data_IF_741086019386
#
_entry.id   IF_741086019386
#
_cell.length_a   1.000
_cell.length_b   1.000
_cell.length_c   1.000
_cell.angle_alpha   90.00
_cell.angle_beta   90.00
_cell.angle_gamma   90.00
#
_symmetry.space_group_name_H-M   'P 1'
#
loop_
_entity.id
_entity.type
_entity.pdbx_description
1 polymer ?
#
# COMPACT_ATOMS: atom_id res chain seq x y z
N UNK A 1 18.87 71.41 62.54
CA UNK A 1 17.33 71.09 61.82
C UNK A 1 17.00 69.06 61.52
N UNK A 2 16.62 68.34 62.51
CA UNK A 2 16.62 66.97 62.24
C UNK A 2 15.78 66.87 61.15
N UNK A 3 16.35 66.32 60.14
CA UNK A 3 15.26 65.99 58.64
C UNK A 3 14.97 64.39 59.50
N UNK A 4 13.42 64.35 59.48
CA UNK A 4 12.93 63.19 59.90
C UNK A 4 13.09 62.29 58.36
N UNK A 5 13.55 61.07 58.42
CA UNK A 5 13.37 60.01 56.95
C UNK A 5 11.34 59.52 57.00
N UNK A 6 10.86 59.71 55.78
CA UNK A 6 9.69 59.03 55.80
C UNK A 6 9.87 57.45 56.03
N UNK A 7 10.01 56.91 56.27
CA UNK A 7 10.28 55.28 56.50
C UNK A 7 9.45 55.08 54.74
N UNK A 8 8.01 55.69 54.97
CA UNK A 8 6.79 54.78 53.54
C UNK A 8 8.05 55.41 52.47
N UNK A 9 8.91 56.16 52.25
CA UNK A 9 9.16 56.03 50.75
C UNK A 9 10.65 55.05 50.80
N UNK A 10 11.50 54.13 52.05
CA UNK A 10 12.44 53.18 52.17
C UNK A 10 11.75 52.22 51.51
N UNK A 11 10.39 51.76 51.85
CA UNK A 11 9.90 50.71 52.01
C UNK A 11 9.09 50.62 50.29
N UNK A 12 8.74 51.81 49.70
CA UNK A 12 8.79 51.54 47.88
C UNK A 12 9.99 51.22 47.02
N UNK A 13 10.96 51.68 47.72
CA UNK A 13 12.25 51.71 47.00
C UNK A 13 12.79 50.33 46.94
N UNK A 14 12.55 49.33 47.78
CA UNK A 14 13.20 48.31 47.65
C UNK A 14 12.10 46.65 47.14
N UNK A 15 10.77 47.09 47.85
CA UNK A 15 9.55 45.85 47.48
C UNK A 15 9.13 46.38 45.52
N UNK A 16 8.93 47.44 45.24
CA UNK A 16 9.23 47.74 43.75
C UNK A 16 9.98 46.59 42.76
N UNK A 17 11.07 46.95 43.01
CA UNK A 17 11.94 46.21 42.34
C UNK A 17 11.73 44.61 42.40
N UNK A 18 12.07 44.47 43.86
CA UNK A 18 12.00 42.62 43.99
C UNK A 18 10.07 41.94 43.09
N UNK A 19 8.87 43.03 43.38
CA UNK A 19 7.80 42.75 42.65
C UNK A 19 8.30 42.82 41.30
N UNK A 20 9.14 43.66 40.79
CA UNK A 20 9.17 43.55 39.27
C UNK A 20 9.62 41.95 38.51
N UNK A 21 10.64 42.06 39.40
CA UNK A 21 11.44 40.64 39.43
C UNK A 21 10.78 39.40 39.36
N UNK A 22 10.28 39.73 40.39
CA UNK A 22 8.83 38.41 40.31
C UNK A 22 7.70 38.12 39.10
N UNK A 23 7.43 39.15 38.80
CA UNK A 23 6.54 39.18 37.83
C UNK A 23 7.28 39.32 36.40
N UNK A 24 8.41 39.17 36.27
CA UNK A 24 9.27 38.91 35.44
C UNK A 24 9.78 37.62 35.02
N UNK A 25 9.87 36.88 36.05
CA UNK A 25 9.71 35.46 36.58
C UNK A 25 8.88 34.67 36.16
N UNK A 26 7.46 34.91 36.61
CA UNK A 26 6.31 34.44 36.49
C UNK A 26 6.25 34.44 34.90
N UNK A 27 6.11 35.46 34.53
CA UNK A 27 5.83 35.93 33.03
C UNK A 27 6.88 34.97 32.13
N UNK A 28 8.44 34.63 32.51
CA UNK A 28 9.14 33.96 31.71
C UNK A 28 8.75 32.24 31.65
N UNK A 29 8.65 32.00 33.13
CA UNK A 29 7.97 30.86 33.42
C UNK A 29 6.42 30.55 32.62
N UNK A 30 5.83 31.40 32.42
CA UNK A 30 4.40 31.12 31.43
C UNK A 30 4.97 31.19 30.04
N UNK A 31 5.31 31.47 29.79
CA UNK A 31 6.01 31.44 28.79
C UNK A 31 6.81 30.34 27.95
N UNK A 32 7.50 29.79 29.02
CA UNK A 32 8.61 28.49 28.48
C UNK A 32 7.36 27.51 28.78
N UNK A 33 6.05 27.76 29.30
CA UNK A 33 5.03 26.52 29.46
C UNK A 33 4.38 26.56 28.78
N UNK A 34 4.13 27.95 27.77
CA UNK A 34 3.12 27.67 27.20
C UNK A 34 3.59 27.61 25.37
N UNK A 35 5.30 27.85 25.39
CA UNK A 35 6.07 27.67 24.29
C UNK A 35 6.28 25.95 24.04
N UNK A 36 6.32 25.53 25.74
CA UNK A 36 7.19 24.43 25.34
C UNK A 36 5.53 22.99 25.04
N UNK A 37 4.10 23.67 25.49
CA UNK A 37 2.89 23.15 25.02
C UNK A 37 2.48 23.36 23.68
N UNK A 38 3.17 24.94 22.58
CA UNK A 38 2.87 24.97 21.44
C UNK A 38 3.73 24.03 21.18
N UNK A 39 5.06 23.82 21.28
CA UNK A 39 5.77 22.56 20.91
C UNK A 39 5.77 21.19 21.14
N UNK A 40 4.82 20.87 21.54
CA UNK A 40 4.76 19.78 22.04
C UNK A 40 3.05 19.23 21.48
N UNK A 41 2.15 20.57 21.25
CA UNK A 41 1.03 20.69 20.11
C UNK A 41 1.48 20.15 18.78
N UNK A 42 2.26 21.43 18.29
CA UNK A 42 3.47 21.26 16.92
C UNK A 42 3.69 19.93 16.36
N UNK A 43 4.59 19.33 18.19
CA UNK A 43 4.80 17.41 17.53
C UNK A 43 3.68 16.73 17.58
N UNK A 44 3.04 16.93 18.65
CA UNK A 44 1.73 16.01 18.28
C UNK A 44 1.20 16.54 16.99
N UNK A 45 0.90 17.29 16.80
CA UNK A 45 0.03 17.28 15.19
C UNK A 45 1.15 17.04 14.02
N UNK A 46 2.15 17.09 14.50
CA UNK A 46 3.44 16.64 13.10
C UNK A 46 3.64 15.42 13.19
N UNK A 47 3.11 14.61 14.51
CA UNK A 47 3.06 13.41 14.67
C UNK A 47 1.58 12.90 14.05
N UNK A 48 0.95 13.68 13.59
CA UNK A 48 -0.40 13.30 13.06
C UNK A 48 -0.95 13.74 11.85
N UNK A 49 0.81 13.77 11.10
CA UNK A 49 1.05 13.88 9.67
C UNK A 49 1.61 12.32 9.53
N UNK A 50 0.85 11.40 9.51
CA UNK A 50 1.42 10.15 8.92
C UNK A 50 0.38 10.03 8.25
N UNK A 51 1.03 9.45 7.00
CA UNK A 51 0.03 8.99 5.50
C UNK A 51 -1.18 8.60 5.77
N UNK A 52 -1.94 9.44 5.10
CA UNK A 52 -3.73 8.34 5.20
C UNK A 52 -3.02 7.56 3.91
N UNK A 53 -3.88 6.31 4.06
CA UNK A 53 -3.65 5.20 2.94
C UNK A 53 -4.52 5.70 1.95
N UNK A 54 -3.89 5.30 0.53
CA UNK A 54 -4.87 5.63 -0.44
C UNK A 54 -5.13 4.27 -1.69
N UNK A 55 -6.03 4.39 -1.71
CA UNK A 55 -6.52 3.27 -2.85
C UNK A 55 -5.16 3.54 -4.00
N UNK A 56 -4.50 5.18 -4.24
CA UNK A 56 -3.47 5.05 -5.29
C UNK A 56 -2.38 4.49 -4.96
N UNK A 57 -1.94 4.46 -3.78
CA UNK A 57 -0.52 4.14 -2.68
C UNK A 57 -0.48 2.71 -2.91
N UNK A 58 -2.16 1.66 -2.61
CA UNK A 58 -2.31 0.56 -3.03
C UNK A 58 -1.89 0.15 -4.35
N UNK A 59 -2.42 0.37 -5.49
CA UNK A 59 -2.40 0.34 -6.62
C UNK A 59 -0.72 0.54 -7.04
N UNK A 60 -0.01 2.11 -6.66
CA UNK A 60 1.17 2.15 -6.98
C UNK A 60 2.41 1.36 -6.29
N UNK A 61 1.94 0.88 -5.06
CA UNK A 61 2.90 -0.10 -4.28
C UNK A 61 3.05 -1.54 -5.38
N UNK A 62 1.44 -2.14 -5.86
CA UNK A 62 1.60 -2.86 -6.20
C UNK A 62 2.40 -2.78 -7.89
N UNK A 63 2.98 -1.45 -8.46
CA UNK A 63 3.71 -1.73 -9.45
C UNK A 63 4.69 -1.83 -9.20
N UNK A 64 5.23 -1.76 -8.40
CA UNK A 64 7.30 -1.98 -7.72
C UNK A 64 7.52 -3.00 -8.68
N UNK A 65 7.07 -3.84 -7.94
CA UNK A 65 7.51 -5.28 -8.45
C UNK A 65 7.36 -5.96 -10.19
N UNK A 66 6.26 -4.69 -10.46
CA UNK A 66 6.14 -5.09 -11.74
C UNK A 66 6.47 -5.11 -12.70
N UNK A 67 6.85 -6.43 -13.64
CA UNK A 67 7.26 -6.70 -14.47
C UNK A 67 9.41 -7.17 -14.08
N UNK A 68 9.78 -7.24 -12.99
CA UNK A 68 10.68 -7.48 -12.62
C UNK A 68 11.04 -8.37 -11.42
N UNK A 69 9.96 -9.04 -10.78
CA UNK A 69 10.21 -9.98 -9.87
C UNK A 69 9.01 -11.43 -10.39
N UNK A 70 9.88 -12.41 -10.39
CA UNK A 70 9.02 -14.09 -11.04
C UNK A 70 8.39 -14.40 -9.84
N UNK A 71 7.18 -15.35 -10.63
CA UNK A 71 6.29 -16.23 -9.45
C UNK A 71 7.47 -17.41 -9.01
N UNK A 72 7.15 -17.77 -7.95
CA UNK A 72 7.82 -18.57 -7.37
C UNK A 72 6.70 -19.24 -6.46
N UNK A 73 6.46 -20.29 -6.23
CA UNK A 73 5.35 -21.17 -5.67
C UNK A 73 5.72 -20.92 -4.22
N UNK A 74 5.15 -20.23 -3.11
CA UNK A 74 5.79 -20.14 -1.48
C UNK A 74 6.26 -18.67 -1.56
N UNK A 75 6.87 -18.17 -2.58
CA UNK A 75 7.25 -16.83 -2.46
C UNK A 75 6.58 -15.85 -2.09
N UNK A 76 7.20 -15.28 -0.62
CA UNK A 76 6.38 -14.24 -0.10
C UNK A 76 6.32 -14.84 1.25
N UNK A 77 6.08 -16.30 1.54
CA UNK A 77 5.95 -17.06 2.85
C UNK A 77 6.76 -16.81 3.68
N UNK A 78 6.79 -17.58 5.05
CA UNK A 78 7.89 -17.63 5.96
C UNK A 78 8.41 -19.08 5.39
N UNK A 79 9.21 -19.95 6.40
CA UNK A 79 9.63 -21.24 6.44
C UNK A 79 8.47 -22.11 6.75
N UNK A 80 7.80 -21.60 8.02
CA UNK A 80 7.10 -22.83 8.06
C UNK A 80 5.65 -22.61 7.63
N UNK A 81 5.82 -22.09 6.37
CA UNK A 81 4.80 -21.87 5.45
C UNK A 81 3.08 -21.55 6.25
N UNK A 82 3.28 -20.25 7.23
CA UNK A 82 2.00 -20.39 8.46
C UNK A 82 1.82 -18.28 8.00
N UNK A 83 2.54 -17.92 7.35
CA UNK A 83 2.00 -16.30 7.30
C UNK A 83 3.96 -15.93 6.36
N UNK A 84 3.63 -14.26 6.40
CA UNK A 84 4.85 -13.61 5.61
C UNK A 84 6.19 -14.05 6.34
N UNK A 85 6.72 -13.97 4.78
CA UNK A 85 8.17 -13.95 5.20
C UNK A 85 8.77 -12.87 5.51
N UNK A 86 10.60 -12.75 5.60
CA UNK A 86 10.76 -11.30 5.85
C UNK A 86 11.01 -10.38 4.68
N UNK A 87 10.80 -10.52 3.46
CA UNK A 87 10.57 -9.95 2.54
C UNK A 87 9.46 -9.36 2.40
N UNK A 88 8.33 -10.48 2.76
CA UNK A 88 6.97 -10.14 2.73
C UNK A 88 6.26 -8.70 4.26
N UNK A 89 7.24 -9.08 5.09
CA UNK A 89 7.78 -7.85 6.00
C UNK A 89 8.05 -6.57 6.15
N UNK A 90 8.87 -6.47 5.20
CA UNK A 90 10.21 -5.19 4.75
C UNK A 90 8.85 -4.17 3.65
N UNK A 91 9.49 -3.52 3.89
CA UNK A 91 8.83 -1.68 3.43
C UNK A 91 10.04 -2.17 2.15
N UNK A 92 9.63 -1.40 0.80
CA UNK A 92 10.24 -1.60 0.24
C UNK A 92 10.54 -3.24 -0.68
N UNK A 93 10.71 -3.12 -2.24
CA UNK A 93 11.44 -4.29 -2.90
C UNK A 93 12.63 -4.93 -2.03
N UNK A 94 12.47 -6.46 -2.12
CA UNK A 94 13.90 -6.59 -2.22
C UNK A 94 14.39 -6.68 -3.44
N UNK A 95 15.68 -6.72 -2.92
CA UNK A 95 16.67 -6.62 -4.29
C UNK A 95 17.03 -8.00 -4.61
N UNK A 96 16.58 -8.75 -4.13
CA UNK A 96 16.78 -10.50 -4.65
C UNK A 96 15.60 -10.72 -5.85
N UNK A 97 14.58 -10.31 -5.47
CA UNK A 97 13.33 -10.52 -6.90
C UNK A 97 14.27 -9.95 -8.01
N UNK A 98 14.94 -8.96 -8.05
CA UNK A 98 14.77 -8.20 -9.78
C UNK A 98 16.10 -8.99 -9.81
N UNK A 99 17.56 -9.19 -9.12
CA UNK A 99 18.28 -10.20 -8.84
C UNK A 99 18.11 -11.50 -9.80
N UNK A 100 16.63 -12.30 -9.52
CA UNK A 100 17.10 -13.04 -9.47
C UNK A 100 15.74 -13.73 -11.32
N UNK A 101 15.17 -12.45 -11.58
CA UNK A 101 14.67 -12.13 -12.86
C UNK A 101 15.53 -11.79 -13.79
N UNK A 102 16.83 -11.09 -13.77
CA UNK A 102 17.41 -10.54 -14.19
C UNK A 102 18.29 -12.07 -14.81
N UNK A 103 18.25 -12.93 -13.98
CA UNK A 103 19.15 -14.22 -14.27
C UNK A 103 17.88 -15.74 -15.29
N UNK A 104 16.47 -14.94 -14.92
CA UNK A 104 15.86 -15.61 -16.03
C UNK A 104 15.67 -15.64 -17.40
N UNK A 105 15.41 -15.95 -18.56
CA UNK A 105 15.30 -16.33 -20.01
C UNK A 105 13.65 -16.11 -19.99
N UNK A 106 13.68 -16.33 -21.68
CA UNK A 106 12.07 -16.59 -22.02
C UNK A 106 11.72 -17.98 -22.05
N UNK A 107 12.44 -19.32 -21.59
CA UNK A 107 12.16 -20.65 -21.33
C UNK A 107 11.81 -20.80 -19.60
N UNK A 108 12.09 -19.50 -18.56
CA UNK A 108 11.32 -19.58 -17.46
C UNK A 108 10.50 -20.75 -17.31
N UNK A 109 10.56 -22.04 -16.04
CA UNK A 109 9.30 -22.86 -15.85
C UNK A 109 9.27 -22.30 -14.14
N UNK A 110 8.71 -21.98 -13.60
CA UNK A 110 8.69 -22.09 -12.35
C UNK A 110 8.87 -23.07 -11.43
N UNK A 111 8.29 -24.36 -11.75
CA UNK A 111 8.12 -25.45 -11.55
C UNK A 111 9.74 -25.99 -11.03
N UNK A 112 10.71 -25.36 -10.98
CA UNK A 112 12.17 -25.65 -11.16
C UNK A 112 12.55 -24.89 -10.10
N UNK A 113 11.76 -24.26 -9.63
CA UNK A 113 12.05 -23.24 -8.24
C UNK A 113 11.11 -22.97 -7.49
N UNK A 114 10.36 -23.78 -7.35
CA UNK A 114 9.05 -23.86 -6.02
C UNK A 114 9.92 -24.24 -4.69
N UNK A 115 9.65 -23.06 -3.93
CA UNK A 115 9.84 -23.07 -2.51
C UNK A 115 11.53 -22.16 -2.18
N UNK A 116 12.09 -21.30 -3.54
CA UNK A 116 13.10 -20.51 -3.58
C UNK A 116 12.25 -19.22 -3.26
N UNK A 117 11.57 -19.22 -1.70
CA UNK A 117 10.34 -17.91 -1.15
C UNK A 117 11.31 -16.79 -0.67
N UNK A 118 12.47 -16.71 -0.95
CA UNK A 118 13.30 -15.49 -0.91
C UNK A 118 13.34 -14.80 -2.41
N UNK A 119 13.20 -15.60 -3.56
CA UNK A 119 13.55 -15.10 -5.03
C UNK A 119 12.25 -14.63 -5.69
N UNK A 120 11.50 -14.98 -5.26
CA UNK A 120 9.97 -14.37 -6.18
C UNK A 120 8.97 -14.20 -4.91
N UNK A 121 7.56 -14.01 -5.98
CA UNK A 121 6.70 -13.83 -5.05
C UNK A 121 5.35 -14.92 -5.39
N UNK A 122 4.70 -15.66 -4.57
CA UNK A 122 3.59 -15.95 -4.95
C UNK A 122 2.29 -15.34 -5.51
N UNK A 123 1.15 -15.51 -5.61
CA UNK A 123 -0.39 -14.84 -5.63
C UNK A 123 0.04 -14.39 -4.55
N UNK A 124 -0.15 -14.82 -3.22
CA UNK A 124 -0.73 -14.63 -2.06
C UNK A 124 0.55 -13.83 -1.18
N UNK A 125 1.99 -13.87 -1.41
CA UNK A 125 2.72 -13.64 -1.06
C UNK A 125 2.96 -12.33 -1.89
N UNK A 126 2.29 -12.20 -2.90
CA UNK A 126 2.59 -10.93 -3.49
C UNK A 126 1.34 -9.93 -3.19
N UNK A 127 0.21 -10.29 -2.86
CA UNK A 127 -0.72 -9.34 -2.50
C UNK A 127 -0.92 -9.01 -1.26
N UNK A 128 0.28 -10.06 -0.18
CA UNK A 128 0.36 -9.97 1.00
C UNK A 128 1.35 -8.82 1.13
N UNK A 129 2.50 -8.67 0.40
CA UNK A 129 3.35 -7.32 0.77
C UNK A 129 3.00 -5.87 0.15
N UNK A 130 1.98 -6.31 -0.79
CA UNK A 130 1.24 -4.79 -1.49
C UNK A 130 0.47 -4.23 -0.35
N UNK A 131 -0.48 -5.19 0.10
CA UNK A 131 -0.94 -4.88 1.66
C UNK A 131 0.17 -4.09 2.33
N UNK A 132 0.85 -4.93 3.19
CA UNK A 132 1.99 -4.35 3.88
C UNK A 132 2.82 -2.95 3.62
N UNK A 133 3.27 -3.01 2.75
CA UNK A 133 3.60 -1.80 1.97
C UNK A 133 2.82 -0.41 1.82
N UNK A 134 1.50 -0.76 1.98
CA UNK A 134 0.23 -0.02 1.68
C UNK A 134 0.59 0.64 3.69
N UNK A 135 -0.43 -0.11 4.23
CA UNK A 135 -0.68 -0.22 5.40
C UNK A 135 0.56 -0.04 6.78
N UNK A 136 1.85 -0.37 6.44
CA UNK A 136 3.02 -0.68 7.36
C UNK A 136 3.95 0.48 7.33
N UNK A 137 4.55 0.82 8.34
CA UNK A 137 6.00 1.56 8.36
C UNK A 137 7.17 0.68 9.45
N UNK A 138 8.13 1.77 8.91
CA UNK A 138 9.28 0.44 9.46
C UNK A 138 9.45 -0.09 10.21
N UNK A 139 8.58 0.73 11.69
CA UNK A 139 8.57 0.47 13.10
C UNK A 139 7.25 -0.36 13.27
N UNK A 140 6.80 -0.82 12.56
CA UNK A 140 5.37 -1.86 13.17
C UNK A 140 5.93 -3.26 13.27
N UNK A 141 5.61 -4.26 14.58
CA UNK A 141 6.04 -5.16 14.56
C UNK A 141 4.29 -5.40 14.08
N UNK A 142 4.14 -6.54 13.09
CA UNK A 142 3.12 -7.31 12.83
C UNK A 142 3.17 -8.68 12.17
N UNK A 143 2.32 -9.55 11.73
CA UNK A 143 2.29 -10.94 11.89
C UNK A 143 2.43 -10.92 9.70
N UNK A 144 2.09 -9.70 9.85
CA UNK A 144 1.88 -9.66 8.34
C UNK A 144 0.61 -9.65 7.09
N UNK A 145 0.39 -9.57 5.84
CA UNK A 145 -0.77 -9.98 5.46
C UNK A 145 -0.71 -10.78 4.60
N UNK A 146 0.48 -11.58 5.04
CA UNK A 146 0.13 -13.46 4.02
C UNK A 146 -0.60 -14.59 4.37
N UNK A 147 -1.61 -14.48 4.00
CA UNK A 147 -2.32 -15.86 4.20
C UNK A 147 -2.46 -16.66 2.73
N UNK A 148 -3.25 -17.71 3.00
CA UNK A 148 -3.56 -18.99 1.62
C UNK A 148 -4.97 -17.84 0.69
N UNK A 149 -4.59 -18.32 -0.32
CA UNK A 149 -5.20 -17.13 -1.27
C UNK A 149 -6.88 -17.09 -0.96
N UNK A 150 -7.44 -18.36 -0.59
CA UNK A 150 -8.75 -18.58 -0.50
C UNK A 150 -9.04 -17.89 1.03
N UNK A 151 -7.97 -17.44 1.84
CA UNK A 151 -8.91 -17.29 3.25
C UNK A 151 -8.28 -15.44 3.09
N UNK A 152 -7.44 -15.00 2.27
CA UNK A 152 -6.77 -13.32 2.14
C UNK A 152 -8.22 -12.47 2.60
N UNK A 153 -8.84 -12.96 1.64
CA UNK A 153 -9.89 -12.20 1.88
C UNK A 153 -10.69 -11.63 2.76
N UNK A 154 -11.09 -12.76 3.42
CA UNK A 154 -11.98 -13.01 4.91
C UNK A 154 -11.02 -12.35 5.68
N UNK A 155 -9.65 -12.78 6.19
CA UNK A 155 -8.86 -11.91 6.93
C UNK A 155 -8.88 -10.84 7.23
N UNK A 156 -8.99 -9.74 5.85
CA UNK A 156 -8.73 -8.63 5.72
C UNK A 156 -10.39 -8.16 6.26
N UNK A 157 -11.69 -9.03 6.09
CA UNK A 157 -12.47 -8.65 6.57
C UNK A 157 -12.59 -8.88 8.06
N UNK A 158 -12.35 -10.12 8.86
CA UNK A 158 -11.96 -10.01 9.88
C UNK A 158 -11.24 -8.66 11.36
N UNK A 159 -10.45 -7.87 10.14
CA UNK A 159 -9.15 -6.84 10.26
C UNK A 159 -10.76 -6.01 10.29
N UNK A 160 -11.59 -5.73 10.32
CA UNK A 160 -12.61 -4.76 9.82
C UNK A 160 -11.64 -3.70 8.37
N UNK A 161 -11.29 -4.15 8.09
CA UNK A 161 -10.45 -3.14 6.69
C UNK A 161 -11.39 -2.90 5.31
N UNK A 162 -12.40 -3.39 5.29
CA UNK A 162 -13.65 -3.62 4.26
C UNK A 162 -14.97 -4.92 4.33
N UNK A 163 -15.36 -5.18 3.40
CA UNK A 163 -16.15 -6.36 3.53
C UNK A 163 -15.91 -6.91 2.13
N UNK A 164 -16.47 -8.74 2.41
CA UNK A 164 -16.59 -9.55 1.39
C UNK A 164 -17.87 -9.63 0.46
N UNK A 165 -17.73 -10.27 -0.71
CA UNK A 165 -18.74 -10.04 -1.60
C UNK A 165 -18.73 -11.17 -2.79
N UNK A 166 -19.67 -12.12 -2.53
CA UNK A 166 -19.84 -13.11 -2.93
C UNK A 166 -20.22 -12.96 -4.81
N UNK A 167 -21.28 -11.95 -4.42
CA UNK A 167 -22.06 -11.71 -5.79
C UNK A 167 -21.45 -10.42 -6.41
N UNK A 168 -20.25 -10.41 -7.36
CA UNK A 168 -20.21 -9.52 -7.90
C UNK A 168 -20.77 -8.29 -8.45
N UNK A 169 -21.24 -7.08 -8.82
CA UNK A 169 -21.96 -6.15 -9.18
C UNK A 169 -20.67 -4.84 -10.09
N UNK A 170 -19.57 -5.09 -9.52
CA UNK A 170 -18.74 -3.82 -10.34
C UNK A 170 -17.47 -3.94 -9.59
N UNK A 171 -16.73 -4.24 -10.72
CA UNK A 171 -14.88 -4.00 -10.50
C UNK A 171 -13.95 -2.79 -10.26
N UNK A 172 -13.96 -2.64 -9.17
CA UNK A 172 -13.55 -1.53 -8.69
C UNK A 172 -11.57 -1.27 -8.20
N UNK A 173 -11.03 0.09 -8.25
CA UNK A 173 -9.79 0.08 -8.22
C UNK A 173 -8.97 -0.25 -6.45
N UNK A 174 -8.46 -1.44 -6.52
CA UNK A 174 -7.99 -1.60 -5.60
C UNK A 174 -8.47 -2.66 -4.93
N UNK A 175 -9.83 -3.21 -5.37
CA UNK A 175 -10.48 -4.34 -4.44
C UNK A 175 -9.48 -5.90 -5.55
N UNK A 176 -9.77 -6.34 -3.84
CA UNK A 176 -9.00 -8.19 -3.93
C UNK A 176 -9.53 -8.92 -4.19
N UNK A 177 -9.74 -9.69 -4.97
CA UNK A 177 -10.52 -11.19 -5.97
C UNK A 177 -9.51 -12.40 -5.32
N UNK A 178 -10.16 -12.93 -4.15
CA UNK A 178 -9.71 -14.33 -3.85
C UNK A 178 -10.75 -15.24 -4.47
N UNK A 179 -10.19 -16.59 -4.65
CA UNK A 179 -11.12 -17.86 -5.23
C UNK A 179 -10.28 -19.31 -4.21
N UNK A 180 -11.27 -20.01 -3.79
CA UNK A 180 -10.92 -21.43 -3.09
C UNK A 180 -10.43 -21.89 -4.23
N UNK A 181 -10.28 -21.91 -5.38
CA UNK A 181 -9.00 -22.37 -6.37
C UNK A 181 -7.93 -21.91 -6.32
N UNK A 182 -7.39 -21.73 -5.57
CA UNK A 182 -5.74 -20.85 -5.09
C UNK A 182 -5.02 -19.95 -5.30
N UNK A 183 -5.95 -18.86 -6.00
CA UNK A 183 -5.43 -17.77 -6.36
C UNK A 183 -6.12 -16.54 -6.22
N UNK A 184 -5.42 -15.18 -6.15
CA UNK A 184 -5.48 -13.86 -5.52
C UNK A 184 -4.81 -13.14 -6.40
N UNK A 185 -5.48 -12.07 -6.47
CA UNK A 185 -5.70 -10.58 -7.42
C UNK A 185 -5.75 -9.37 -7.19
N UNK A 186 -4.85 -8.34 -7.57
CA UNK A 186 -5.97 -7.02 -7.07
C UNK A 186 -6.21 -6.60 -8.52
N UNK A 187 -7.41 -5.56 -8.90
CA UNK A 187 -8.11 -4.91 -10.16
C UNK A 187 -7.55 -3.93 -10.19
N UNK A 188 -7.08 -3.48 -11.11
CA UNK A 188 -6.58 -1.93 -11.31
C UNK A 188 -8.12 -1.32 -11.99
N UNK A 189 -9.22 -1.76 -12.68
CA UNK A 189 -10.08 -1.23 -13.26
C UNK A 189 -11.38 -2.24 -13.57
N UNK A 190 -12.30 -2.07 -13.81
CA UNK A 190 -13.65 -2.93 -14.42
C UNK A 190 -13.60 -1.75 -16.09
N UNK A 191 -13.65 -2.48 -17.18
CA UNK A 191 -13.91 -1.58 -18.14
C UNK A 191 -15.21 -1.57 -19.00
N UNK A 192 -15.47 -0.86 -19.78
CA UNK A 192 -16.79 -0.61 -20.52
C UNK A 192 -17.32 -1.97 -21.19
N UNK A 193 -16.85 -2.60 -21.96
CA UNK A 193 -16.89 -4.16 -22.50
C UNK A 193 -17.27 -5.47 -21.59
N UNK A 194 -17.10 -4.85 -20.11
CA UNK A 194 -16.99 -6.25 -19.40
C UNK A 194 -15.71 -6.48 -18.82
N UNK A 195 -14.76 -5.91 -19.26
CA UNK A 195 -13.25 -6.97 -19.36
C UNK A 195 -12.78 -5.99 -18.07
N UNK A 196 -11.70 -6.62 -17.22
CA UNK A 196 -11.31 -6.23 -16.07
C UNK A 196 -9.57 -6.27 -16.31
N UNK A 197 -9.07 -5.41 -15.63
CA UNK A 197 -7.86 -4.97 -15.86
C UNK A 197 -7.05 -5.14 -14.18
N UNK A 198 -5.95 -6.10 -14.00
CA UNK A 198 -5.61 -6.74 -13.16
C UNK A 198 -4.34 -6.57 -12.64
N UNK A 199 -3.48 -6.69 -11.53
CA UNK A 199 -2.33 -6.82 -11.54
C UNK A 199 -2.22 -7.99 -10.24
N UNK A 200 -1.80 -9.21 -10.68
CA UNK A 200 -1.00 -9.66 -10.17
C UNK A 200 -0.03 -10.88 -10.26
N UNK A 201 0.65 -11.89 -9.65
CA UNK A 201 2.18 -12.77 -9.85
C UNK A 201 1.25 -14.05 -10.05
N UNK A 202 1.68 -14.60 -11.42
CA UNK A 202 1.20 -15.49 -11.59
C UNK A 202 2.62 -16.71 -12.83
N UNK A 203 2.75 -17.39 -12.81
CA UNK A 203 3.42 -17.83 -13.97
C UNK A 203 3.51 -16.56 -15.19
N UNK A 204 4.51 -16.32 -15.42
CA UNK A 204 5.96 -16.17 -14.96
C UNK A 204 6.09 -15.69 -13.75
N UNK A 205 5.09 -14.13 -13.43
CA UNK A 205 5.76 -13.47 -12.57
C UNK A 205 4.96 -12.17 -12.67
N UNK A 206 5.25 -11.20 -11.83
CA UNK A 206 4.44 -10.08 -11.88
C UNK A 206 3.88 -9.32 -12.54
N UNK A 207 3.06 -9.24 -13.40
CA UNK A 207 2.17 -9.05 -14.50
C UNK A 207 0.83 -7.86 -14.19
N UNK A 208 0.74 -7.40 -15.12
CA UNK A 208 -0.50 -6.24 -15.26
C UNK A 208 -1.38 -7.17 -16.51
N UNK A 209 -2.51 -7.98 -16.51
CA UNK A 209 -3.47 -8.56 -17.53
C UNK A 209 -4.68 -8.39 -17.28
N UNK A 210 -5.52 -8.18 -18.94
CA UNK A 210 -6.74 -8.27 -18.76
C UNK A 210 -7.34 -9.62 -18.76
N UNK A 211 -8.84 -9.48 -18.90
CA UNK A 211 -9.73 -10.62 -18.90
C UNK A 211 -10.07 -10.51 -20.16
N UNK A 212 -10.86 -11.37 -20.95
CA UNK A 212 -11.50 -11.15 -22.56
C UNK A 212 -13.43 -10.16 -21.85
N UNK A 213 -13.55 -9.84 -23.00
CA UNK A 213 -14.88 -8.71 -22.65
C UNK A 213 -16.04 -10.07 -21.99
N UNK A 214 -17.16 -9.54 -22.57
CA UNK A 214 -18.76 -10.14 -21.56
C UNK A 214 -18.72 -11.39 -22.13
N UNK A 215 -18.19 -11.37 -23.61
CA UNK A 215 -18.34 -11.96 -24.97
C UNK A 215 -17.31 -13.31 -24.99
N UNK A 216 -16.41 -12.99 -24.23
CA UNK A 216 -15.01 -13.94 -24.36
C UNK A 216 -14.23 -13.59 -25.73
N UNK A 217 -14.10 -12.58 -26.16
CA UNK A 217 -13.48 -11.69 -26.94
C UNK A 217 -11.54 -11.55 -25.98
N UNK A 218 -10.84 -11.91 -26.46
CA UNK A 218 -9.23 -11.55 -26.01
C UNK A 218 -9.27 -10.55 -26.59
N UNK A 219 -9.53 -9.51 -27.80
CA UNK A 219 -9.47 -8.46 -27.74
C UNK A 219 -10.01 -7.19 -27.31
N UNK A 220 -10.05 -7.71 -25.67
CA UNK A 220 -10.42 -6.87 -24.76
C UNK A 220 -10.42 -5.52 -24.19
N UNK A 221 -10.91 -4.43 -23.96
CA UNK A 221 -10.31 -3.13 -23.44
C UNK A 221 -9.29 -3.51 -22.85
N UNK A 222 -9.32 -4.11 -21.69
CA UNK A 222 -8.09 -4.44 -20.62
C UNK A 222 -7.28 -4.99 -21.30
N UNK A 223 -7.38 -5.98 -22.29
CA UNK A 223 -6.28 -7.17 -22.68
C UNK A 223 -5.40 -5.79 -23.49
N UNK A 224 -6.12 -5.46 -24.44
CA UNK A 224 -5.02 -3.62 -24.65
C UNK A 224 -4.16 -3.16 -24.15
N UNK A 225 -4.97 -2.36 -22.79
CA UNK A 225 -4.05 -1.44 -21.90
C UNK A 225 -2.87 -1.88 -21.66
N UNK A 226 -3.16 -3.58 -21.26
CA UNK A 226 -2.33 -4.42 -20.22
C UNK A 226 -1.28 -4.76 -21.46
N UNK A 227 -1.20 -5.37 -22.57
CA UNK A 227 -0.29 -5.11 -23.39
C UNK A 227 0.48 -4.04 -23.82
N UNK A 228 -0.73 -2.83 -24.06
CA UNK A 228 0.46 -1.53 -24.39
C UNK A 228 0.90 -1.16 -23.21
N UNK A 229 0.49 -1.38 -21.65
CA UNK A 229 1.27 -0.80 -20.43
C UNK A 229 2.21 -1.75 -20.56
N UNK A 230 2.41 -3.02 -20.58
CA UNK A 230 3.38 -3.95 -20.37
C UNK A 230 4.83 -3.67 -21.38
N UNK A 231 4.05 -3.32 -22.64
CA UNK A 231 5.21 -3.24 -23.49
C UNK A 231 6.16 -1.58 -23.87
N UNK A 232 5.56 -0.64 -22.87
CA UNK A 232 5.58 0.98 -23.09
C UNK A 232 6.51 1.26 -21.73
N UNK A 233 6.26 0.18 -20.33
CA UNK A 233 6.95 0.80 -19.31
C UNK A 233 7.93 -0.55 -18.80
N UNK A 234 7.26 -1.79 -19.31
CA UNK A 234 8.27 -3.53 -18.97
C UNK A 234 8.78 -3.58 -20.49
N UNK A 235 9.34 -3.46 -21.24
CA UNK A 235 9.51 -3.45 -22.65
C UNK A 235 10.76 -5.02 -22.31
N UNK A 236 11.64 -4.69 -21.31
CA UNK A 236 12.50 -6.12 -21.41
C UNK A 236 11.91 -6.93 -21.36
N UNK A 237 10.81 -7.25 -20.16
CA UNK A 237 9.77 -8.36 -19.41
C UNK A 237 8.83 -9.15 -20.53
N UNK A 238 8.50 -7.87 -21.30
CA UNK A 238 7.30 -8.20 -22.73
C UNK A 238 7.85 -8.91 -23.70
N UNK A 239 9.58 -8.40 -24.04
CA UNK A 239 9.94 -9.26 -24.94
C UNK A 239 10.09 -10.84 -24.86
N UNK A 240 11.06 -10.87 -23.15
CA UNK A 240 10.65 -12.22 -22.34
C UNK A 240 8.97 -12.98 -22.54
N UNK A 241 8.00 -12.14 -22.07
CA UNK A 241 6.71 -12.70 -21.41
C UNK A 241 5.83 -11.50 -21.75
N UNK A 242 5.44 -11.87 -23.33
CA UNK A 242 4.36 -11.36 -24.24
C UNK A 242 3.15 -11.37 -23.35
N UNK A 243 2.97 -12.23 -23.11
CA UNK A 243 1.10 -12.57 -22.80
C UNK A 243 0.60 -12.28 -21.81
N UNK A 244 -0.55 -11.15 -21.98
CA UNK A 244 -0.76 -10.48 -20.79
C UNK A 244 -2.73 -10.65 -20.95
N UNK A 245 -3.13 -12.08 -21.64
CA UNK A 245 -4.43 -12.29 -21.39
C UNK A 245 -4.60 -13.17 -20.55
N UNK A 246 -6.14 -12.99 -19.50
CA UNK A 246 -6.27 -13.96 -18.87
C UNK A 246 -7.82 -14.27 -19.34
N UNK A 247 -8.35 -15.43 -19.19
CA UNK A 247 -9.44 -15.58 -19.70
C UNK A 247 -10.52 -15.62 -18.40
N UNK A 248 -12.06 -15.96 -18.89
CA UNK A 248 -13.04 -15.39 -18.15
C UNK A 248 -13.25 -16.19 -16.69
N UNK A 249 -12.49 -17.42 -16.85
CA UNK A 249 -12.43 -18.10 -15.36
C UNK A 249 -11.72 -16.88 -14.08
N UNK A 250 -11.03 -16.02 -14.45
CA UNK A 250 -10.66 -14.74 -13.54
C UNK A 250 -11.84 -13.82 -12.92
N UNK A 251 -13.09 -14.03 -13.83
CA UNK A 251 -14.73 -13.86 -13.28
C UNK A 251 -15.10 -14.56 -12.64
N UNK A 252 -15.20 -15.74 -12.55
CA UNK A 252 -16.17 -16.60 -12.13
C UNK A 252 -15.46 -17.02 -10.89
N UNK A 253 -16.55 -17.46 -9.80
CA UNK A 253 -15.90 -18.38 -8.45
C UNK A 253 -15.38 -17.47 -7.82
N UNK A 254 -15.02 -16.31 -7.72
CA UNK A 254 -14.08 -15.32 -7.02
C UNK A 254 -14.90 -14.76 -6.01
N UNK A 255 -14.51 -14.53 -4.54
CA UNK A 255 -14.67 -13.23 -3.47
C UNK A 255 -14.12 -12.41 -3.54
N UNK A 256 -15.23 -11.10 -3.61
CA UNK A 256 -14.44 -9.75 -4.05
C UNK A 256 -14.43 -9.43 -2.63
N UNK A 257 -13.36 -8.38 -2.02
CA UNK A 257 -12.95 -7.78 -0.94
C UNK A 257 -12.98 -6.24 -1.58
N UNK A 258 -13.80 -5.12 -1.03
CA UNK A 258 -13.94 -4.09 -1.08
C UNK A 258 -13.26 -3.35 0.48
N UNK A 259 -12.20 -2.21 0.04
CA UNK A 259 -11.74 -1.49 1.51
C UNK A 259 -13.11 -0.45 1.46
N UNK A 260 -13.35 -0.05 2.97
CA UNK A 260 -13.83 0.87 3.65
C UNK A 260 -12.87 2.49 3.43
N UNK A 261 -13.80 3.34 3.34
CA UNK A 261 -12.77 4.83 3.77
C UNK A 261 -12.12 4.68 5.04
N UNK A 262 -12.48 4.54 5.55
CA UNK A 262 -11.34 4.78 6.91
C UNK A 262 -9.95 3.58 6.92
N UNK A 263 -10.04 2.71 5.91
CA UNK A 263 -8.85 2.01 5.79
C UNK A 263 -8.14 2.79 4.57
N UNK A 264 -8.89 2.64 3.54
CA UNK A 264 -8.42 3.04 1.70
C UNK A 264 -9.06 4.04 1.91
N UNK A 265 -8.40 5.41 1.57
CA UNK A 265 -9.10 6.92 0.79
C UNK A 265 -8.99 7.27 -0.51
N UNK A 266 -10.19 7.42 -1.01
CA UNK A 266 -10.13 7.77 -2.45
C UNK A 266 -9.72 9.43 -3.03
N UNK A 267 -8.58 10.10 -2.56
CA UNK A 267 -8.93 11.59 -2.91
C UNK A 267 -8.62 11.67 -4.08
N UNK A 268 -7.85 11.16 -4.95
CA UNK A 268 -7.78 10.87 -6.70
C UNK A 268 -9.25 10.82 -7.30
N UNK A 269 -10.13 10.15 -6.52
CA UNK A 269 -11.20 9.57 -7.33
C UNK A 269 -11.10 8.53 -8.46
N UNK A 270 -10.13 7.60 -8.06
CA UNK A 270 -9.97 6.83 -8.80
C UNK A 270 -11.14 5.44 -9.31
N UNK A 271 -12.07 5.53 -8.30
CA UNK A 271 -12.88 4.50 -8.56
C UNK A 271 -13.58 5.63 -9.81
N UNK A 272 -13.89 6.54 -9.83
CA UNK A 272 -14.63 7.18 -11.17
C UNK A 272 -13.76 7.57 -12.56
N UNK A 273 -12.91 6.85 -12.66
CA UNK A 273 -11.31 7.24 -13.85
C UNK A 273 -11.65 5.53 -14.58
N UNK A 274 -11.60 5.71 -15.46
CA UNK A 274 -11.22 5.00 -17.28
C UNK A 274 -9.86 4.27 -16.80
N UNK A 275 -10.13 3.08 -16.75
CA UNK A 275 -8.61 2.39 -16.82
C UNK A 275 -7.30 3.09 -17.75
N UNK A 276 -7.13 3.54 -18.16
CA UNK A 276 -6.74 4.30 -19.12
C UNK A 276 -5.78 5.70 -18.61
N UNK A 277 -6.85 6.12 -17.51
CA UNK A 277 -6.63 7.30 -17.00
C UNK A 277 -5.80 6.68 -15.74
N UNK A 278 -6.31 5.54 -15.05
CA UNK A 278 -5.64 5.33 -14.26
C UNK A 278 -4.05 4.63 -14.16
N UNK A 279 -4.06 4.03 -15.50
CA UNK A 279 -2.58 3.57 -15.71
C UNK A 279 -1.54 4.99 -16.29
N UNK A 280 -2.18 5.93 -16.39
CA UNK A 280 -1.99 7.29 -16.63
C UNK A 280 -1.10 7.59 -15.08
N UNK A 281 -2.19 7.55 -14.42
CA UNK A 281 -1.61 7.85 -12.77
C UNK A 281 -0.60 7.23 -12.25
N UNK A 282 -0.66 5.80 -12.09
CA UNK A 282 0.50 4.81 -12.14
C UNK A 282 1.63 4.52 -12.36
N UNK A 283 1.43 5.43 -13.88
CA UNK A 283 3.01 5.22 -14.45
C UNK A 283 3.83 7.32 -15.02
N UNK A 284 2.81 8.05 -14.42
CA UNK A 284 3.27 9.15 -14.18
C UNK A 284 4.49 9.78 -13.19
#
# INVERSE_FOLDING_TARGET
MKRKIKWNRLLFLFFIPVIIVLVFYLVSDKKEVESSKDIKKEIISSKEIKNENTIYELLKNATIPLGHTMYVYGGGWNEQDTGAGIEALTIGESKNWESFYLEQDEYYQYENYNYQIHDGLDCSGYVGWVIYNTLCNENQENDGYVYKAEEMVYRLEEMGYGKTYTTIESYSPGDIMSTDNGHVYIVISGCEDGSVLLIHSSPPGVKISGTVDRNGNPESQAVRIAQETMKKYRSDWYEKYPDCTVDSSYLTDYVQFKWNDSTLKDPQNLKEKEAQEIINLLFS
#
